data_IF_592890669400
#
_entry.id   IF_592890669400
#
_cell.length_a   1.000
_cell.length_b   1.000
_cell.length_c   1.000
_cell.angle_alpha   90.00
_cell.angle_beta   90.00
_cell.angle_gamma   90.00
#
_symmetry.space_group_name_H-M   'P 1'
#
loop_
_entity.id
_entity.type
_entity.pdbx_description
1 polymer ?
#
# COMPACT_ATOMS: atom_id res chain seq x y z
N UNK A 1 -18.50 -27.27 21.80
CA UNK A 1 -18.29 -26.99 20.30
C UNK A 1 -19.55 -26.21 19.92
N UNK A 2 -19.21 -25.33 19.27
CA UNK A 2 -19.72 -24.32 18.40
C UNK A 2 -20.36 -23.08 19.11
N UNK A 3 -19.67 -22.00 17.62
CA UNK A 3 -20.50 -20.63 17.75
C UNK A 3 -20.36 -19.61 18.51
N UNK A 4 -18.99 -19.12 18.70
CA UNK A 4 -18.29 -17.78 18.91
C UNK A 4 -18.60 -17.22 17.81
N UNK A 5 -19.93 -16.81 17.79
CA UNK A 5 -19.94 -15.60 16.18
C UNK A 5 -18.80 -14.50 16.76
N UNK A 6 -18.02 -14.30 15.94
CA UNK A 6 -17.77 -12.86 15.38
C UNK A 6 -18.25 -11.60 15.43
N UNK A 7 -18.53 -11.17 16.53
CA UNK A 7 -18.66 -9.74 16.60
C UNK A 7 -18.65 -8.95 14.93
N UNK A 8 -19.87 -8.35 14.40
CA UNK A 8 -20.06 -7.88 13.10
C UNK A 8 -19.51 -6.89 12.93
N UNK A 9 -18.44 -6.62 12.11
CA UNK A 9 -17.48 -5.76 12.00
C UNK A 9 -18.12 -4.22 11.58
N UNK A 10 -19.32 -4.00 11.72
CA UNK A 10 -20.52 -2.74 10.61
C UNK A 10 -19.97 -1.76 11.77
N UNK A 11 -20.07 -1.96 13.12
CA UNK A 11 -19.91 -0.62 14.19
C UNK A 11 -18.87 0.25 14.59
N UNK A 12 -17.63 -0.42 14.05
CA UNK A 12 -15.99 0.05 13.95
C UNK A 12 -15.67 0.85 13.07
N UNK A 13 -15.32 1.87 13.18
CA UNK A 13 -14.85 2.93 11.99
C UNK A 13 -13.68 1.84 11.47
N UNK A 14 -13.60 1.64 10.25
CA UNK A 14 -13.11 1.06 9.38
C UNK A 14 -11.57 0.44 10.03
N UNK A 15 -10.83 1.39 10.35
CA UNK A 15 -9.49 1.78 11.02
C UNK A 15 -9.64 1.06 12.45
N UNK A 16 -10.27 1.15 12.81
CA UNK A 16 -10.41 0.62 14.34
C UNK A 16 -11.07 -0.65 14.09
N UNK A 17 -11.36 -1.35 13.52
CA UNK A 17 -11.61 -2.57 13.20
C UNK A 17 -10.39 -3.40 12.55
N UNK A 18 -9.78 -2.55 11.91
CA UNK A 18 -8.73 -3.51 11.05
C UNK A 18 -7.33 -3.43 12.39
N UNK A 19 -7.08 -2.12 12.89
CA UNK A 19 -6.16 -1.86 13.84
C UNK A 19 -6.51 -3.01 15.09
N UNK A 20 -7.32 -3.52 15.05
CA UNK A 20 -7.68 -4.75 15.79
C UNK A 20 -7.55 -6.05 15.87
N UNK A 21 -7.80 -6.48 14.72
CA UNK A 21 -7.31 -7.72 13.40
C UNK A 21 -5.50 -7.42 13.26
N UNK A 22 -5.10 -6.68 13.04
CA UNK A 22 -3.77 -6.31 12.74
C UNK A 22 -2.97 -6.37 14.45
N UNK A 23 -3.61 -5.78 15.43
CA UNK A 23 -2.91 -5.99 16.85
C UNK A 23 -3.28 -8.09 17.52
N UNK A 24 -4.50 -8.15 16.70
CA UNK A 24 -4.61 -9.71 17.21
C UNK A 24 -3.66 -10.86 16.08
N UNK A 25 -3.09 -10.22 15.67
CA UNK A 25 -1.83 -11.44 14.56
C UNK A 25 -0.99 -11.35 15.83
N UNK A 26 -0.80 -11.17 16.80
CA UNK A 26 0.06 -11.89 17.98
C UNK A 26 0.33 -10.70 19.01
N UNK A 27 0.50 -11.08 20.56
CA UNK A 27 0.83 -10.22 21.26
C UNK A 27 1.90 -9.61 21.27
N UNK A 28 2.38 -9.66 20.41
CA UNK A 28 3.81 -8.80 19.90
C UNK A 28 4.18 -8.05 19.33
N UNK A 29 2.68 -7.84 18.35
CA UNK A 29 2.46 -6.66 17.96
C UNK A 29 2.13 -5.36 18.64
N UNK A 30 2.30 -3.87 18.57
CA UNK A 30 2.22 -3.04 18.61
C UNK A 30 0.70 -2.14 18.65
N UNK A 31 -0.21 -2.45 19.57
CA UNK A 31 -1.57 -1.72 19.02
C UNK A 31 -1.12 -0.54 18.56
N UNK A 32 -0.42 0.59 18.60
CA UNK A 32 0.03 1.69 18.10
C UNK A 32 -0.05 1.59 16.57
N UNK A 33 1.39 0.66 16.38
CA UNK A 33 1.48 0.29 15.30
C UNK A 33 0.66 -0.33 14.28
N UNK A 34 -0.01 -1.41 14.91
CA UNK A 34 -1.49 -2.01 14.24
C UNK A 34 -2.59 -0.57 14.19
N UNK A 35 -2.56 0.48 14.82
CA UNK A 35 -3.50 1.75 14.16
C UNK A 35 -2.85 2.15 13.28
N UNK A 36 -1.90 2.53 13.18
CA UNK A 36 -1.20 3.22 12.14
C UNK A 36 -1.02 2.25 10.40
N UNK A 37 -0.79 1.33 10.95
CA UNK A 37 -1.04 0.09 9.60
C UNK A 37 -2.85 0.40 9.12
N UNK A 38 -3.51 0.31 9.95
CA UNK A 38 -4.74 0.63 9.29
C UNK A 38 -5.17 1.81 9.40
N UNK A 39 -5.29 2.65 9.37
CA UNK A 39 -5.10 4.23 9.22
C UNK A 39 -4.89 4.42 7.65
N UNK A 40 -3.35 4.44 7.80
CA UNK A 40 -2.37 4.43 6.72
C UNK A 40 -2.99 3.56 5.07
N UNK A 41 -3.33 2.31 5.53
CA UNK A 41 -4.03 1.27 4.66
C UNK A 41 -5.38 1.83 4.06
N UNK A 42 -6.48 2.38 5.18
CA UNK A 42 -7.83 2.72 4.71
C UNK A 42 -7.64 3.59 3.95
N UNK A 43 -6.53 5.15 4.26
CA UNK A 43 -6.20 6.31 3.85
C UNK A 43 -6.20 6.17 2.53
N UNK A 44 -5.05 5.53 2.14
CA UNK A 44 -3.88 5.06 1.05
C UNK A 44 -5.09 4.01 -0.23
N UNK A 45 -5.72 3.53 0.06
CA UNK A 45 -6.67 3.09 -0.80
C UNK A 45 -8.00 3.65 -1.23
N UNK A 46 -8.35 4.63 -0.74
CA UNK A 46 -9.40 5.96 -0.47
C UNK A 46 -8.61 6.63 -1.38
N UNK A 47 -7.42 7.19 -1.27
CA UNK A 47 -6.66 8.16 -1.85
C UNK A 47 -6.40 7.35 -3.44
N UNK A 48 -5.82 6.17 -3.55
CA UNK A 48 -5.59 5.87 -4.50
C UNK A 48 -7.04 5.72 -5.65
N UNK A 49 -7.87 5.40 -5.22
CA UNK A 49 -9.54 5.48 -6.15
C UNK A 49 -9.86 6.65 -6.45
N UNK A 50 -9.31 7.39 -5.73
CA UNK A 50 -9.69 9.18 -6.67
C UNK A 50 -8.36 9.33 -7.65
N UNK A 51 -7.27 8.91 -7.52
CA UNK A 51 -6.31 8.80 -7.93
C UNK A 51 -5.84 8.39 -9.41
N UNK A 52 -6.35 7.49 -9.53
CA UNK A 52 -6.56 6.40 -10.22
C UNK A 52 -7.74 6.62 -10.81
N UNK A 53 -9.20 7.76 -10.50
CA UNK A 53 -10.08 7.91 -10.91
C UNK A 53 -11.26 6.66 -11.03
N UNK A 54 -11.44 5.40 -10.43
CA UNK A 54 -11.87 4.50 -9.91
C UNK A 54 -13.57 5.08 -10.46
N UNK A 55 -14.01 4.12 -11.25
CA UNK A 55 -15.38 3.55 -11.50
C UNK A 55 -16.05 2.76 -12.26
N UNK A 56 -16.55 2.68 -11.51
CA UNK A 56 -17.31 1.12 -11.76
C UNK A 56 -16.75 -0.26 -11.15
N UNK A 57 -16.68 -1.24 -11.64
CA UNK A 57 -16.20 -2.55 -11.15
C UNK A 57 -14.72 -2.89 -11.65
N UNK A 58 -13.74 -3.41 -10.63
CA UNK A 58 -12.51 -3.68 -11.00
C UNK A 58 -11.79 -4.21 -11.74
N UNK A 59 -12.84 -5.14 -12.49
CA UNK A 59 -12.35 -6.04 -14.25
C UNK A 59 -12.58 -5.08 -15.21
N UNK A 60 -13.77 -3.90 -15.02
CA UNK A 60 -13.73 -2.58 -15.74
C UNK A 60 -12.37 -1.69 -15.96
N UNK A 61 -12.16 -1.59 -14.57
CA UNK A 61 -10.89 -0.54 -14.57
C UNK A 61 -9.92 -1.47 -15.23
N UNK A 62 -9.18 -2.37 -14.97
CA UNK A 62 -8.35 -3.08 -15.83
C UNK A 62 -8.33 -3.18 -17.49
N UNK A 63 -9.76 -3.47 -17.66
CA UNK A 63 -9.94 -3.06 -19.22
C UNK A 63 -9.66 -1.58 -19.64
N UNK A 64 -10.55 -0.83 -19.21
CA UNK A 64 -9.57 0.57 -19.15
C UNK A 64 -7.89 0.93 -18.92
N UNK A 65 -7.42 0.69 -18.68
CA UNK A 65 -6.15 0.66 -18.59
C UNK A 65 -5.65 0.06 -19.59
N UNK A 66 -5.77 -1.46 -19.97
CA UNK A 66 -5.23 -1.73 -21.07
C UNK A 66 -5.83 -1.48 -21.92
N UNK A 67 -6.65 -0.80 -22.53
CA UNK A 67 -6.92 -0.27 -23.52
C UNK A 67 -6.39 1.23 -23.45
N UNK A 68 -5.50 1.23 -22.80
CA UNK A 68 -5.01 2.99 -22.78
C UNK A 68 -5.71 4.42 -22.55
N UNK A 69 -7.00 4.07 -21.53
CA UNK A 69 -7.78 5.20 -21.44
C UNK A 69 -7.69 5.75 -20.20
N UNK A 70 -6.75 4.53 -19.16
CA UNK A 70 -6.01 4.85 -17.93
C UNK A 70 -5.19 4.79 -17.88
N UNK A 71 -4.15 5.34 -17.29
CA UNK A 71 -2.55 5.26 -16.69
C UNK A 71 -1.95 4.25 -15.77
N UNK A 72 -3.16 4.20 -14.89
CA UNK A 72 -2.91 3.47 -13.81
C UNK A 72 -4.35 2.76 -12.92
N UNK A 73 -4.42 1.81 -12.37
CA UNK A 73 -5.43 0.84 -12.20
C UNK A 73 -5.79 -0.69 -11.71
N UNK A 74 -4.03 -1.20 -12.21
CA UNK A 74 -4.02 -2.80 -12.25
C UNK A 74 -3.82 -3.00 -11.00
N UNK A 75 -4.60 -4.53 -10.60
CA UNK A 75 -4.32 -4.81 -9.24
C UNK A 75 -2.14 -4.98 -8.31
N UNK A 76 -1.48 -5.11 -9.19
CA UNK A 76 0.22 -4.81 -8.84
C UNK A 76 0.19 -3.51 -8.41
N UNK A 77 -0.01 -2.51 -9.24
CA UNK A 77 -0.05 -1.30 -9.33
C UNK A 77 -0.56 -0.59 -8.04
N UNK A 78 -1.71 -0.82 -7.77
CA UNK A 78 -2.62 -1.06 -6.09
C UNK A 78 -2.03 -1.48 -4.55
N UNK A 79 -0.99 -2.51 -5.19
CA UNK A 79 -0.16 -3.38 -4.58
C UNK A 79 0.75 -2.55 -3.94
N UNK A 80 1.46 -2.39 -4.80
CA UNK A 80 2.97 -1.58 -4.83
C UNK A 80 2.84 0.03 -4.57
N UNK A 81 1.73 0.38 -4.49
CA UNK A 81 1.39 2.40 -3.79
C UNK A 81 1.12 2.43 -2.37
N UNK A 82 0.19 1.26 -2.08
CA UNK A 82 -0.24 0.70 -0.38
C UNK A 82 1.32 0.43 0.14
N UNK A 83 2.00 -0.46 -0.33
CA UNK A 83 3.01 -0.87 -0.03
C UNK A 83 3.64 -0.08 0.28
N UNK A 84 4.36 1.43 -0.85
CA UNK A 84 5.01 2.19 -0.47
C UNK A 84 4.67 3.48 0.66
N UNK A 85 3.14 3.46 0.72
CA UNK A 85 2.84 3.92 1.85
C UNK A 85 3.16 3.70 3.37
N UNK A 86 2.95 2.11 3.69
CA UNK A 86 3.07 1.55 4.88
C UNK A 86 4.22 1.21 5.18
N UNK A 87 5.03 0.81 4.39
CA UNK A 87 6.96 1.10 4.25
C UNK A 87 7.48 2.20 5.01
N UNK A 88 6.77 4.06 4.70
CA UNK A 88 7.07 4.80 5.38
C UNK A 88 6.81 4.85 6.65
N UNK A 89 5.96 3.76 7.33
CA UNK A 89 6.02 4.18 8.99
C UNK A 89 6.64 2.83 9.71
N UNK A 90 8.00 2.77 9.21
CA UNK A 90 9.10 2.20 9.57
C UNK A 90 8.76 1.41 10.98
N UNK A 91 7.81 0.19 10.81
CA UNK A 91 7.08 -0.89 11.51
C UNK A 91 8.46 -1.36 12.30
N UNK A 92 8.41 -1.74 13.49
CA UNK A 92 9.14 -2.44 14.20
C UNK A 92 8.50 -3.87 14.66
N UNK A 93 7.11 -3.79 14.96
CA UNK A 93 6.94 -5.18 15.69
C UNK A 93 5.93 -5.91 14.44
N UNK A 94 5.61 -5.19 13.07
CA UNK A 94 5.20 -5.92 11.89
C UNK A 94 6.25 -5.96 10.82
N UNK A 95 5.67 -6.84 9.73
CA UNK A 95 6.38 -6.97 8.56
C UNK A 95 5.57 -7.11 7.58
N UNK A 96 5.98 -6.70 6.30
CA UNK A 96 4.79 -6.03 4.98
C UNK A 96 5.31 -7.47 4.09
N UNK A 97 4.81 -8.39 3.28
CA UNK A 97 5.32 -8.89 2.40
C UNK A 97 4.38 -8.58 1.07
N UNK A 98 4.47 -8.92 -0.57
CA UNK A 98 4.34 -8.82 -1.50
C UNK A 98 3.30 -10.17 -1.69
N UNK A 99 1.70 -10.18 -1.69
CA UNK A 99 1.38 -11.47 -1.91
C UNK A 99 0.73 -11.44 -3.24
N UNK A 100 0.84 -12.70 -3.77
CA UNK A 100 -0.07 -12.63 -5.50
C UNK A 100 -0.09 -14.04 -5.63
N UNK A 101 -1.29 -13.84 -6.64
CA UNK A 101 -2.12 -15.22 -6.38
C UNK A 101 -2.13 -16.08 -8.11
N UNK A 102 -1.94 -17.04 -8.70
CA UNK A 102 -1.69 -17.39 -9.56
C UNK A 102 -1.43 -16.54 -10.73
N UNK A 103 0.05 -16.48 -10.18
CA UNK A 103 1.55 -15.62 -10.47
C UNK A 103 1.52 -16.16 -12.20
N UNK A 104 1.75 -15.31 -13.12
CA UNK A 104 2.13 -15.66 -14.29
C UNK A 104 0.92 -15.82 -15.31
N UNK A 105 -0.49 -15.94 -14.91
CA UNK A 105 -1.89 -15.90 -15.35
C UNK A 105 -2.88 -14.84 -15.83
N UNK A 106 -3.90 -15.06 -16.45
CA UNK A 106 -4.80 -13.91 -16.93
C UNK A 106 -5.70 -13.88 -15.47
N UNK A 107 -5.45 -14.50 -14.33
CA UNK A 107 -6.04 -14.51 -13.21
C UNK A 107 -5.17 -13.82 -12.68
N UNK A 108 -4.32 -13.62 -12.49
CA UNK A 108 -3.55 -13.26 -11.17
C UNK A 108 -3.53 -11.75 -11.00
N UNK A 109 -3.71 -12.19 -9.31
CA UNK A 109 -3.94 -10.84 -8.38
C UNK A 109 -2.63 -10.62 -7.52
N UNK A 110 -2.47 -9.79 -7.15
CA UNK A 110 -1.88 -9.03 -5.88
C UNK A 110 -2.29 -8.10 -4.87
N UNK A 111 -1.46 -8.26 -4.14
CA UNK A 111 -2.19 -7.61 -2.58
C UNK A 111 -1.18 -7.49 -1.58
N UNK A 112 -0.72 -6.47 -0.49
CA UNK A 112 -0.05 -6.68 0.58
C UNK A 112 -0.51 -7.29 1.79
N UNK A 113 0.54 -8.52 2.20
CA UNK A 113 0.25 -8.97 3.34
C UNK A 113 1.15 -8.22 4.49
N UNK A 114 0.11 -8.13 5.76
CA UNK A 114 0.49 -7.17 6.96
C UNK A 114 0.63 -9.13 7.99
N UNK A 115 1.90 -8.84 8.66
CA UNK A 115 2.18 -10.25 9.55
C UNK A 115 2.91 -9.90 10.69
N UNK A 116 2.87 -10.68 11.99
CA UNK A 116 3.33 -10.27 13.05
C UNK A 116 5.03 -10.39 12.68
N UNK A 117 5.83 -9.59 13.18
CA UNK A 117 7.26 -9.84 13.02
C UNK A 117 7.51 -11.28 13.14
N UNK A 118 8.56 -11.81 12.00
CA UNK A 118 9.03 -13.48 12.36
C UNK A 118 8.25 -14.37 12.07
N UNK A 119 6.83 -13.98 11.93
CA UNK A 119 5.85 -15.00 11.28
C UNK A 119 5.60 -14.82 10.05
N UNK A 120 4.99 -16.49 10.21
CA UNK A 120 4.82 -16.75 9.01
C UNK A 120 3.78 -16.16 7.69
N UNK A 121 4.04 -16.35 6.64
CA UNK A 121 3.61 -15.63 5.52
C UNK A 121 1.61 -15.78 5.91
N UNK A 122 1.00 -16.96 5.66
CA UNK A 122 0.03 -17.66 6.13
C UNK A 122 -1.15 -17.34 7.38
N UNK A 123 -0.21 -16.90 8.68
CA UNK A 123 -0.60 -16.11 9.24
C UNK A 123 -0.92 -15.03 9.30
N UNK A 124 -0.38 -14.59 8.09
CA UNK A 124 -0.47 -12.79 7.75
C UNK A 124 -1.98 -12.17 7.74
N UNK A 125 -2.43 -11.25 7.56
CA UNK A 125 -3.73 -10.62 7.01
C UNK A 125 -3.28 -9.80 5.41
N UNK A 126 -4.09 -10.36 4.48
CA UNK A 126 -4.80 -9.67 3.36
C UNK A 126 -4.92 -8.39 3.18
N UNK A 127 -4.48 -7.44 2.67
CA UNK A 127 -4.59 -5.90 2.82
C UNK A 127 -4.95 -5.34 0.96
N UNK A 128 -6.32 -5.67 0.66
CA UNK A 128 -6.33 -5.37 -0.66
C UNK A 128 -7.61 -4.66 -1.26
N UNK A 129 -6.66 -3.19 -1.45
CA UNK A 129 -7.52 -1.65 -2.16
C UNK A 129 -8.29 -1.85 -3.13
N UNK A 130 -7.79 -3.09 -4.34
CA UNK A 130 -8.43 -3.09 -5.44
C UNK A 130 -9.41 -3.76 -5.65
N UNK A 131 -9.63 -5.04 -4.99
CA UNK A 131 -10.80 -5.59 -5.03
C UNK A 131 -12.47 -5.07 -4.73
N UNK A 132 -12.43 -3.86 -3.92
CA UNK A 132 -13.68 -3.37 -3.83
C UNK A 132 -13.34 -1.62 -4.03
N UNK A 133 -12.56 -1.46 -5.14
CA UNK A 133 -12.72 -0.01 -5.65
C UNK A 133 -12.38 1.11 -4.64
N UNK A 134 -11.11 0.80 -3.93
CA UNK A 134 -10.95 1.75 -2.82
C UNK A 134 -11.10 1.85 -1.75
N UNK A 135 -12.62 0.62 -1.51
CA UNK A 135 -13.00 0.68 -0.01
C UNK A 135 -11.86 -1.03 0.54
N UNK A 136 -10.85 -0.68 0.82
CA UNK A 136 -9.88 -1.38 1.34
C UNK A 136 -10.84 -3.03 1.36
N UNK A 137 -10.24 -4.10 1.28
CA UNK A 137 -10.71 -5.21 2.09
C UNK A 137 -9.75 -6.30 3.00
N UNK A 138 -9.81 -6.77 3.23
CA UNK A 138 -8.27 -7.54 4.58
C UNK A 138 -9.46 -8.90 4.84
N UNK A 139 -8.02 -9.73 4.88
CA UNK A 139 -8.94 -11.19 5.38
C UNK A 139 -7.73 -12.05 5.63
N UNK A 140 -7.71 -12.83 7.03
CA UNK A 140 -6.59 -13.81 6.70
C UNK A 140 -6.51 -14.56 5.68
N UNK A 141 -4.85 -15.02 5.23
CA UNK A 141 -4.13 -15.11 4.22
C UNK A 141 -5.00 -16.70 4.24
N UNK A 142 -5.43 -17.65 4.76
CA UNK A 142 -5.66 -18.41 4.91
C UNK A 142 -7.68 -18.73 4.66
N UNK A 143 -8.14 -17.64 5.00
CA UNK A 143 -9.38 -17.43 5.09
C UNK A 143 -10.06 -17.06 3.54
N UNK A 144 -9.00 -16.85 2.63
CA UNK A 144 -9.48 -16.09 1.15
C UNK A 144 -9.51 -17.30 0.56
N UNK A 145 -10.09 -17.30 -0.43
CA UNK A 145 -10.65 -17.87 -1.86
C UNK A 145 -9.41 -17.67 -3.03
N UNK A 146 -8.05 -16.95 -2.51
CA UNK A 146 -7.56 -16.75 -3.78
C UNK A 146 -5.83 -17.62 -2.36
N UNK A 147 -5.30 -18.55 -3.90
CA UNK A 147 -4.34 -19.11 -3.34
C UNK A 147 -2.83 -17.77 -3.23
N UNK A 148 -3.02 -17.09 -2.45
CA UNK A 148 -2.00 -16.52 -2.15
C UNK A 148 -0.74 -17.26 -2.23
N UNK A 149 0.56 -16.42 -2.27
CA UNK A 149 2.00 -16.91 -1.79
C UNK A 149 3.03 -15.28 -2.02
N UNK A 150 3.86 -16.03 -1.03
CA UNK A 150 4.83 -14.92 -1.03
C UNK A 150 5.60 -14.52 -2.62
N UNK A 151 5.68 -13.16 -2.75
CA UNK A 151 6.90 -12.91 -4.03
C UNK A 151 7.57 -11.94 -3.69
N UNK A 152 8.87 -12.14 -3.23
CA UNK A 152 10.10 -11.50 -3.22
C UNK A 152 10.81 -10.78 -4.00
N UNK A 153 10.46 -11.76 -5.16
CA UNK A 153 11.16 -10.66 -6.30
C UNK A 153 10.34 -9.02 -6.57
N UNK A 154 8.85 -9.22 -6.49
CA UNK A 154 8.01 -8.03 -6.76
C UNK A 154 8.07 -7.58 -5.69
N UNK A 155 8.23 -7.92 -4.28
CA UNK A 155 8.66 -6.89 -3.20
C UNK A 155 9.59 -6.15 -3.33
N UNK A 156 10.73 -7.03 -3.70
CA UNK A 156 12.32 -6.32 -3.61
C UNK A 156 12.12 -5.01 -5.01
N UNK A 157 11.76 -5.47 -5.76
CA UNK A 157 11.41 -4.13 -7.22
C UNK A 157 10.67 -3.02 -6.74
N UNK A 158 9.78 -3.39 -5.99
CA UNK A 158 8.59 -2.00 -4.98
C UNK A 158 9.64 -1.67 -4.86
N UNK A 159 10.52 -1.88 -3.40
CA UNK A 159 11.65 -1.45 -2.49
C UNK A 159 12.23 -0.51 -3.74
N UNK A 160 13.07 -0.96 -4.31
CA UNK A 160 14.23 -0.59 -5.21
C UNK A 160 13.39 0.64 -6.52
N UNK A 161 12.22 0.55 -6.76
CA UNK A 161 11.33 1.06 -7.63
C UNK A 161 11.53 2.97 -6.61
N UNK A 162 11.24 2.68 -5.47
CA UNK A 162 10.72 3.81 -4.71
C UNK A 162 11.89 4.08 -3.98
N UNK A 163 12.61 3.53 -3.59
CA UNK A 163 14.10 4.30 -3.46
C UNK A 163 14.94 4.92 -4.75
N UNK A 164 14.37 4.76 -6.06
CA UNK A 164 15.38 5.44 -7.09
C UNK A 164 14.44 6.70 -7.11
N UNK A 165 12.89 6.33 -6.74
CA UNK A 165 12.27 7.82 -7.34
C UNK A 165 12.26 9.14 -5.98
N UNK A 166 13.04 8.77 -5.14
CA UNK A 166 13.31 9.36 -3.87
C UNK A 166 14.31 9.89 -4.00
N UNK A 167 15.64 9.68 -4.14
CA UNK A 167 16.74 9.56 -5.16
C UNK A 167 16.63 10.75 -5.61
N UNK A 168 15.84 10.79 -6.78
CA UNK A 168 15.83 11.46 -8.31
C UNK A 168 15.02 12.54 -7.50
N UNK A 169 13.94 12.62 -6.74
CA UNK A 169 12.93 13.71 -6.04
C UNK A 169 13.83 14.36 -5.71
N UNK A 170 15.16 14.29 -4.91
CA UNK A 170 15.78 14.96 -3.85
C UNK A 170 16.94 15.09 -4.42
N UNK A 171 17.34 14.64 -5.92
CA UNK A 171 18.57 15.31 -6.92
C UNK A 171 17.84 16.65 -7.34
N UNK A 172 16.84 16.36 -8.28
CA UNK A 172 15.83 17.72 -8.70
C UNK A 172 15.60 18.71 -7.98
N UNK A 173 15.07 18.48 -6.29
CA UNK A 173 15.08 19.61 -5.79
C UNK A 173 16.08 20.12 -5.42
N UNK A 174 17.19 19.45 -5.02
CA UNK A 174 18.64 20.50 -4.78
C UNK A 174 19.19 21.35 -5.84
N UNK A 175 18.93 20.82 -7.04
CA UNK A 175 19.11 21.41 -8.28
C UNK A 175 18.22 23.02 -8.67
N UNK A 176 17.23 22.83 -8.09
CA UNK A 176 15.97 23.48 -8.00
C UNK A 176 16.39 24.72 -6.92
N UNK A 177 16.81 24.57 -6.24
CA UNK A 177 17.53 25.04 -4.41
C UNK A 177 18.91 25.91 -5.43
N UNK A 178 19.94 25.08 -5.61
CA UNK A 178 20.90 25.93 -5.71
C UNK A 178 21.10 26.83 -7.27
N UNK A 179 19.75 26.29 -8.23
CA UNK A 179 19.31 28.04 -9.17
C UNK A 179 19.05 29.05 -8.80
N UNK A 180 17.42 28.65 -8.00
CA UNK A 180 17.24 29.97 -6.98
C UNK A 180 18.16 31.14 -5.96
N UNK A 181 19.02 29.91 -5.41
CA UNK A 181 19.85 30.97 -4.42
C UNK A 181 21.16 31.49 -5.99
N UNK A 182 21.32 30.98 -6.80
CA UNK A 182 22.66 31.74 -7.86
C UNK A 182 21.29 32.65 -8.48
N UNK A 183 20.39 32.96 -8.62
CA UNK A 183 19.84 33.98 -9.19
C UNK A 183 19.71 35.16 -8.23
N UNK A 184 19.67 34.74 -6.79
CA UNK A 184 19.24 35.48 -6.08
C UNK A 184 20.69 36.55 -5.80
N UNK A 185 21.60 35.70 -5.54
CA UNK A 185 22.94 36.25 -5.67
C UNK A 185 23.22 37.21 -6.89
N UNK A 186 22.71 36.87 -8.56
CA UNK A 186 23.31 37.74 -8.97
C UNK A 186 22.11 38.85 -9.06
N UNK A 187 20.85 38.99 -8.42
CA UNK A 187 20.04 40.52 -8.22
C UNK A 187 20.69 41.42 -7.54
N UNK A 188 21.45 40.60 -6.19
CA UNK A 188 22.13 41.37 -5.07
C UNK A 188 23.42 42.36 -5.56
N UNK A 189 23.68 41.76 -6.53
CA UNK A 189 24.95 42.58 -7.51
C UNK A 189 24.72 43.04 -8.51
N UNK A 190 23.44 43.45 -8.97
CA UNK A 190 23.20 44.40 -10.16
C UNK A 190 22.60 45.94 -9.10
N UNK A 191 22.11 45.85 -8.22
CA UNK A 191 21.66 46.82 -7.24
C UNK A 191 22.66 48.10 -6.66
N UNK A 192 23.97 47.69 -6.82
CA UNK A 192 25.31 48.37 -6.41
C UNK A 192 26.23 49.06 -7.51
N UNK A 193 25.60 50.24 -8.26
CA UNK A 193 26.01 51.38 -8.99
C UNK A 193 25.15 52.72 -8.88
#
# INVERSE_FOLDING_TARGET
MKDGARPTSALLAPVDALGDEVAALSPSVQRKEAREVAACAVSTSRKLALDYRVSGPALFQNFLVNVGMRERGLCYQWTEDLLAELQKLKLSSVELDWGVARAGTLREHNCVVVKAKKASFEEGLVLDPWRRGGRLFWTQVEDDHYPWRKDESRYARARLARATSARLGSERAMQTANSANGKSRALAGATSR
#
